data_IF_792189976960
#
_entry.id   IF_792189976960
#
_cell.length_a   1.000
_cell.length_b   1.000
_cell.length_c   1.000
_cell.angle_alpha   90.00
_cell.angle_beta   90.00
_cell.angle_gamma   90.00
#
_symmetry.space_group_name_H-M   'P 1'
#
loop_
_entity.id
_entity.type
_entity.pdbx_description
1 polymer ?
#
# COMPACT_ATOMS: atom_id res chain seq x y z
N UNK A 1 -22.80 -4.52 21.06
CA UNK A 1 -22.15 -3.58 20.09
C UNK A 1 -20.42 -4.48 19.67
N UNK A 2 -20.66 -4.59 18.10
CA UNK A 2 -19.55 -5.07 18.26
C UNK A 2 -18.32 -4.10 18.46
N UNK A 3 -17.10 -4.70 18.31
CA UNK A 3 -15.75 -4.27 19.06
C UNK A 3 -14.86 -3.07 18.15
N UNK A 4 -15.15 -1.87 18.56
CA UNK A 4 -14.99 -1.10 17.57
C UNK A 4 -13.23 -1.21 17.74
N UNK A 5 -12.52 -0.95 16.92
CA UNK A 5 -10.70 -0.97 16.70
C UNK A 5 -10.64 -0.03 15.58
N UNK A 6 -9.15 0.43 15.92
CA UNK A 6 -8.33 1.21 15.03
C UNK A 6 -7.39 0.37 14.36
N UNK A 7 -6.68 0.19 12.87
CA UNK A 7 -5.67 -0.35 12.54
C UNK A 7 -5.12 0.58 11.80
N UNK A 8 -2.94 0.46 12.49
CA UNK A 8 -2.13 0.89 12.25
C UNK A 8 -1.23 0.28 11.34
N UNK A 9 -0.95 0.70 9.93
CA UNK A 9 -0.08 -0.07 8.95
C UNK A 9 1.44 0.28 8.86
N UNK A 10 2.51 0.07 9.63
CA UNK A 10 3.74 -0.11 9.58
C UNK A 10 4.40 0.16 8.10
N UNK A 11 5.39 1.00 8.18
CA UNK A 11 5.98 1.30 6.47
C UNK A 11 7.26 0.33 6.76
N UNK A 12 7.83 -0.14 5.75
CA UNK A 12 8.86 -1.49 5.24
C UNK A 12 9.23 -1.68 4.57
N UNK A 13 9.02 -0.79 3.32
CA UNK A 13 9.43 -1.21 1.89
C UNK A 13 8.96 -2.36 1.00
N UNK A 14 9.47 -3.22 0.45
CA UNK A 14 8.84 -4.00 -0.02
C UNK A 14 8.06 -5.34 0.74
N UNK A 15 8.52 -5.43 1.89
CA UNK A 15 8.04 -6.17 3.11
C UNK A 15 6.45 -6.07 3.41
N UNK A 16 6.47 -4.72 3.27
CA UNK A 16 5.30 -4.20 3.55
C UNK A 16 3.29 -4.56 3.10
N UNK A 17 4.11 -5.33 1.71
CA UNK A 17 3.32 -6.81 1.16
C UNK A 17 2.40 -7.15 1.89
N UNK A 18 2.57 -7.46 2.72
CA UNK A 18 2.36 -8.26 3.93
C UNK A 18 0.98 -7.77 4.49
N UNK A 19 0.54 -6.72 4.94
CA UNK A 19 -0.65 -6.11 5.17
C UNK A 19 -1.59 -6.52 3.90
N UNK A 20 -1.10 -7.00 2.48
CA UNK A 20 -2.39 -7.49 2.07
C UNK A 20 -3.25 -8.19 2.72
N UNK A 21 -2.05 -9.34 3.52
CA UNK A 21 -2.58 -10.93 3.55
C UNK A 21 -3.66 -10.31 5.12
N UNK A 22 -3.01 -9.19 5.89
CA UNK A 22 -4.03 -8.49 7.20
C UNK A 22 -5.20 -7.98 6.74
N UNK A 23 -5.35 -7.46 5.37
CA UNK A 23 -6.39 -7.19 4.78
C UNK A 23 -7.53 -8.00 4.53
N UNK A 24 -7.17 -9.00 3.90
CA UNK A 24 -7.64 -10.49 3.49
C UNK A 24 -8.14 -11.16 4.67
N UNK A 25 -7.52 -11.39 5.21
CA UNK A 25 -8.36 -11.90 6.79
C UNK A 25 -9.08 -11.46 7.29
N UNK A 26 -8.90 -9.82 7.20
CA UNK A 26 -10.32 -8.97 8.22
C UNK A 26 -11.67 -8.87 6.96
N UNK A 27 -10.97 -8.74 6.05
CA UNK A 27 -12.51 -9.27 4.88
C UNK A 27 -12.96 -10.61 5.18
N UNK A 28 -11.87 -11.55 4.82
CA UNK A 28 -12.93 -13.00 5.57
C UNK A 28 -13.88 -13.01 6.52
N UNK A 29 -13.16 -12.63 7.68
CA UNK A 29 -13.65 -12.63 9.21
C UNK A 29 -14.94 -11.73 9.11
N UNK A 30 -15.25 -10.99 7.89
CA UNK A 30 -16.27 -9.24 7.62
C UNK A 30 -16.06 -8.55 8.92
N UNK A 31 -14.85 -7.98 9.59
CA UNK A 31 -14.39 -7.12 10.25
C UNK A 31 -13.78 -6.00 9.69
N UNK A 32 -14.28 -4.64 9.93
CA UNK A 32 -14.08 -3.46 9.90
C UNK A 32 -13.21 -2.53 10.81
N UNK A 33 -12.46 -1.84 10.20
CA UNK A 33 -11.72 -1.18 11.82
C UNK A 33 -12.51 0.05 11.49
N UNK A 34 -12.78 1.36 12.86
CA UNK A 34 -13.46 2.51 12.68
C UNK A 34 -12.08 3.43 11.82
N UNK A 35 -10.99 3.42 11.95
CA UNK A 35 -9.95 4.14 11.88
C UNK A 35 -8.54 3.08 11.33
N UNK A 36 -7.92 4.13 10.14
CA UNK A 36 -7.25 3.52 9.71
C UNK A 36 -6.11 4.26 9.60
N UNK A 37 -4.55 4.10 10.39
CA UNK A 37 -3.44 5.29 10.03
C UNK A 37 -2.32 4.21 9.09
N UNK A 38 -1.42 5.03 8.48
CA UNK A 38 -0.54 4.33 7.63
C UNK A 38 0.94 5.17 7.70
N UNK A 39 1.79 4.28 7.24
CA UNK A 39 3.03 4.81 7.17
C UNK A 39 4.00 4.12 5.53
N UNK A 40 4.07 5.31 5.04
CA UNK A 40 5.03 4.86 3.63
C UNK A 40 4.22 4.14 2.98
N UNK A 41 4.74 2.40 2.70
CA UNK A 41 3.64 1.75 2.03
C UNK A 41 2.68 1.19 2.95
N UNK A 42 2.66 1.12 3.95
CA UNK A 42 1.24 0.82 4.90
C UNK A 42 0.09 1.77 4.62
N UNK A 43 0.35 3.18 4.53
CA UNK A 43 -0.07 4.57 4.34
C UNK A 43 -1.11 4.03 2.49
N UNK A 44 -0.23 2.94 1.68
CA UNK A 44 -0.69 3.14 0.45
C UNK A 44 -1.63 1.59 0.53
N UNK A 45 -1.81 0.94 1.28
CA UNK A 45 -2.47 -0.81 1.89
C UNK A 45 -3.55 0.35 2.76
N UNK A 46 -3.53 0.81 3.42
CA UNK A 46 -4.60 1.54 4.41
C UNK A 46 -5.30 2.66 3.29
N UNK A 47 -4.92 3.27 2.67
CA UNK A 47 -5.60 3.87 1.69
C UNK A 47 -6.57 2.88 0.74
N UNK A 48 -5.81 2.33 0.51
CA UNK A 48 -6.97 1.02 -0.71
C UNK A 48 -7.67 0.46 0.33
N UNK A 49 -7.45 0.15 1.65
CA UNK A 49 -8.72 -0.33 2.68
C UNK A 49 -9.92 0.35 2.87
N UNK A 50 -9.32 1.72 2.72
CA UNK A 50 -10.34 2.93 3.52
C UNK A 50 -11.42 3.25 1.85
N UNK A 51 -10.41 3.58 1.28
CA UNK A 51 -11.49 3.26 -0.18
C UNK A 51 -12.59 2.35 -0.54
N UNK A 52 -12.75 0.95 0.77
CA UNK A 52 -13.51 0.04 0.14
C UNK A 52 -12.78 -1.08 -0.64
N UNK A 53 -11.63 -1.13 -0.95
CA UNK A 53 -10.99 -2.09 -1.93
C UNK A 53 -11.17 -3.17 -1.22
N UNK A 54 -11.60 -4.53 -1.41
CA UNK A 54 -10.74 -5.58 -1.02
C UNK A 54 -9.42 -6.40 -0.87
N UNK A 55 -9.06 -6.78 0.11
CA UNK A 55 -7.50 -7.51 0.00
C UNK A 55 -7.19 -7.78 -1.21
N UNK A 56 -8.38 -8.62 -1.99
CA UNK A 56 -8.06 -9.39 -2.99
C UNK A 56 -7.67 -7.94 -4.22
N UNK A 57 -8.91 -7.27 -3.84
CA UNK A 57 -7.88 -6.32 -5.49
C UNK A 57 -7.07 -5.69 -4.70
N UNK A 58 -6.51 -4.87 -3.91
CA UNK A 58 -5.23 -4.77 -3.53
C UNK A 58 -4.19 -5.88 -3.74
N UNK A 59 -4.58 -7.18 -4.01
CA UNK A 59 -3.53 -8.05 -4.05
C UNK A 59 -3.34 -8.31 -5.62
N UNK A 60 -4.32 -8.35 -6.66
CA UNK A 60 -4.66 -7.83 -7.90
C UNK A 60 -3.24 -6.53 -8.53
N UNK A 61 -4.21 -5.72 -7.64
CA UNK A 61 -3.04 -4.08 -7.74
C UNK A 61 -1.75 -3.99 -7.71
N UNK A 62 -1.57 -4.64 -6.68
CA UNK A 62 -0.27 -4.76 -6.47
C UNK A 62 0.84 -5.62 -7.10
N UNK A 63 0.29 -6.45 -7.79
CA UNK A 63 0.88 -7.53 -8.33
C UNK A 63 0.98 -6.49 -10.17
N UNK A 64 -0.37 -5.94 -10.24
CA UNK A 64 0.06 -5.49 -11.66
C UNK A 64 0.95 -4.26 -11.64
N UNK A 65 1.85 -3.62 -10.46
CA UNK A 65 2.19 -2.48 -10.44
C UNK A 65 3.58 -3.23 -10.27
N UNK A 66 4.05 -4.53 -9.64
CA UNK A 66 4.94 -4.95 -8.97
C UNK A 66 5.54 -6.60 -9.40
N UNK A 67 4.90 -7.43 -9.82
CA UNK A 67 4.91 -8.16 -10.44
C UNK A 67 6.00 -8.75 -11.78
N UNK A 68 6.30 -7.53 -12.29
CA UNK A 68 7.46 -7.73 -13.53
C UNK A 68 8.42 -6.79 -12.92
N UNK A 69 9.61 -7.17 -12.71
CA UNK A 69 10.89 -6.68 -11.74
C UNK A 69 11.44 -5.57 -13.05
N UNK A 70 11.51 -5.98 -14.30
CA UNK A 70 11.97 -5.16 -15.33
C UNK A 70 11.33 -3.63 -15.14
N UNK A 71 9.77 -4.32 -15.55
CA UNK A 71 9.28 -2.87 -15.27
C UNK A 71 8.76 -1.94 -14.08
N UNK A 72 9.01 -2.34 -13.18
CA UNK A 72 9.20 -1.70 -11.93
C UNK A 72 10.54 -1.00 -11.82
N UNK A 73 11.74 -1.51 -12.20
CA UNK A 73 12.81 -0.80 -12.32
C UNK A 73 12.74 0.38 -13.51
N UNK A 74 12.16 -0.16 -14.78
CA UNK A 74 11.87 1.13 -15.54
C UNK A 74 11.42 2.06 -15.19
N UNK A 75 10.09 1.75 -14.09
CA UNK A 75 9.18 2.76 -13.63
C UNK A 75 9.86 3.82 -12.49
N UNK A 76 10.81 2.93 -11.60
CA UNK A 76 11.83 3.97 -11.00
C UNK A 76 12.93 4.74 -12.10
N UNK A 77 13.44 4.09 -12.78
CA UNK A 77 14.12 5.10 -13.53
C UNK A 77 13.63 6.33 -13.87
N UNK A 78 12.38 6.21 -14.55
CA UNK A 78 11.79 6.87 -14.99
C UNK A 78 11.07 8.27 -13.96
N UNK A 79 10.78 7.74 -13.34
CA UNK A 79 10.76 8.78 -11.77
C UNK A 79 12.02 8.82 -10.98
N UNK A 80 13.37 8.71 -11.88
CA UNK A 80 14.29 9.26 -11.08
C UNK A 80 13.97 10.58 -11.13
N UNK A 81 14.34 11.73 -10.50
CA UNK A 81 14.34 13.02 -10.82
C UNK A 81 15.77 13.46 -11.15
N UNK A 82 15.24 14.25 -12.89
CA UNK A 82 16.59 14.64 -13.28
C UNK A 82 18.01 15.56 -11.73
N UNK A 83 18.94 15.73 -12.45
CA UNK A 83 19.82 15.45 -11.91
C UNK A 83 20.01 16.59 -10.63
N UNK A 84 20.32 16.40 -9.34
CA UNK A 84 20.12 17.24 -8.08
C UNK A 84 20.33 19.16 -8.53
N UNK A 85 20.95 18.98 -9.81
CA UNK A 85 21.15 20.74 -9.98
C UNK A 85 19.62 20.98 -11.08
N UNK A 86 18.73 20.38 -11.24
CA UNK A 86 17.27 20.80 -11.74
C UNK A 86 16.54 20.97 -10.40
N UNK A 87 16.74 19.98 -9.56
CA UNK A 87 15.63 20.26 -8.07
C UNK A 87 16.34 20.92 -7.43
N UNK A 88 17.38 22.05 -7.60
CA UNK A 88 17.76 23.39 -6.74
C UNK A 88 17.30 24.31 -7.38
N UNK A 89 16.84 24.51 -8.66
CA UNK A 89 16.42 25.38 -9.26
C UNK A 89 14.94 25.77 -9.68
N UNK A 90 14.13 25.29 -9.02
CA UNK A 90 12.59 25.33 -9.11
C UNK A 90 12.37 26.19 -7.82
#
# INVERSE_FOLDING_TARGET
>A
MAPSFGIAFGGGGARGLAHIHVIEALDELGIKPVAIAGSSIGAIMGAGMASGMTGKDIHDYARSILGRRAQVASRMWRARPGTIAEAMQG
#
